data_IF_632579850436
#
_entry.id   IF_632579850436
#
_cell.length_a   1.000
_cell.length_b   1.000
_cell.length_c   1.000
_cell.angle_alpha   90.00
_cell.angle_beta   90.00
_cell.angle_gamma   90.00
#
_symmetry.space_group_name_H-M   'P 1'
#
loop_
_entity.id
_entity.type
_entity.pdbx_description
1 polymer ?
#
# COMPACT_ATOMS: atom_id res chain seq x y z
N UNK A 1 17.01 -12.24 -35.70
CA UNK A 1 17.32 -12.72 -34.75
C UNK A 1 16.62 -13.03 -33.24
N UNK A 2 16.77 -13.55 -32.68
CA UNK A 2 15.19 -13.55 -31.67
C UNK A 2 16.81 -12.79 -30.78
N UNK A 3 16.07 -11.94 -29.34
CA UNK A 3 16.85 -11.12 -28.41
C UNK A 3 16.41 -12.18 -26.96
N UNK A 4 17.32 -13.01 -26.95
CA UNK A 4 17.77 -13.81 -25.77
C UNK A 4 17.20 -13.60 -24.22
N UNK A 5 17.63 -12.18 -23.88
CA UNK A 5 17.00 -11.13 -22.98
C UNK A 5 15.90 -10.88 -22.46
N UNK A 6 15.80 -9.88 -23.78
CA UNK A 6 13.97 -9.49 -23.85
C UNK A 6 13.30 -10.70 -23.75
N UNK A 7 13.55 -11.73 -24.93
CA UNK A 7 12.36 -12.84 -23.99
C UNK A 7 12.55 -13.58 -23.02
N UNK A 8 13.45 -13.27 -21.98
CA UNK A 8 13.28 -13.61 -20.87
C UNK A 8 12.65 -13.12 -20.08
N UNK A 9 12.73 -11.69 -20.21
CA UNK A 9 12.53 -10.59 -19.28
C UNK A 9 10.96 -10.66 -19.94
N UNK A 10 10.03 -10.74 -20.77
CA UNK A 10 8.75 -10.85 -20.91
C UNK A 10 8.05 -11.70 -20.98
N UNK A 11 8.83 -13.42 -20.76
CA UNK A 11 8.59 -14.61 -20.43
C UNK A 11 7.93 -13.93 -18.95
N UNK A 12 8.99 -14.03 -18.10
CA UNK A 12 8.80 -13.91 -16.62
C UNK A 12 7.52 -12.93 -16.18
N UNK A 13 7.45 -11.62 -17.10
CA UNK A 13 6.67 -11.05 -16.67
C UNK A 13 4.92 -11.34 -17.30
N UNK A 14 4.85 -11.89 -18.38
CA UNK A 14 3.38 -12.76 -18.53
C UNK A 14 3.37 -14.00 -17.25
N UNK A 15 4.45 -14.50 -17.46
CA UNK A 15 4.24 -15.87 -15.83
C UNK A 15 3.83 -15.25 -14.95
N UNK A 16 4.50 -13.93 -14.32
CA UNK A 16 3.66 -13.10 -13.07
C UNK A 16 2.32 -12.55 -13.75
N UNK A 17 2.06 -12.14 -14.99
CA UNK A 17 0.37 -11.55 -15.09
C UNK A 17 -0.25 -12.73 -14.98
N UNK A 18 0.06 -14.27 -15.82
CA UNK A 18 -1.14 -15.03 -15.92
C UNK A 18 -1.18 -15.95 -13.75
N UNK A 19 -0.16 -15.32 -12.87
CA UNK A 19 -0.40 -15.88 -11.65
C UNK A 19 -0.98 -15.17 -10.72
N UNK A 20 -1.31 -13.65 -11.30
CA UNK A 20 -1.80 -12.69 -10.88
C UNK A 20 -3.55 -12.83 -11.37
N UNK A 21 -3.80 -13.50 -12.73
CA UNK A 21 -5.06 -13.63 -13.25
C UNK A 21 -5.28 -14.91 -12.23
N UNK A 22 -5.01 -15.95 -12.78
CA UNK A 22 -5.23 -17.00 -11.52
C UNK A 22 -6.01 -16.90 -10.33
N UNK A 23 -5.28 -16.19 -9.46
CA UNK A 23 -5.51 -15.90 -8.44
C UNK A 23 -6.61 -14.96 -8.36
N UNK A 24 -6.78 -14.54 -9.29
CA UNK A 24 -8.75 -13.25 -9.30
C UNK A 24 -9.42 -14.30 -9.55
N UNK A 25 -9.22 -15.32 -11.01
CA UNK A 25 -10.14 -16.34 -11.47
C UNK A 25 -10.57 -17.28 -10.56
N UNK A 26 -9.73 -17.30 -9.47
CA UNK A 26 -9.76 -18.55 -8.19
C UNK A 26 -10.49 -17.74 -7.27
N UNK A 27 -10.34 -16.77 -6.95
CA UNK A 27 -11.37 -16.01 -5.75
C UNK A 27 -12.30 -15.93 -6.46
N UNK A 28 -12.95 -15.27 -7.55
CA UNK A 28 -13.98 -15.17 -8.22
C UNK A 28 -14.88 -16.47 -8.18
N UNK A 29 -14.43 -17.93 -8.48
CA UNK A 29 -14.87 -18.94 -8.62
C UNK A 29 -15.01 -19.32 -7.24
N UNK A 30 -14.37 -19.68 -6.12
CA UNK A 30 -14.72 -19.59 -4.82
C UNK A 30 -15.77 -18.71 -4.30
N UNK A 31 -16.05 -17.48 -4.44
CA UNK A 31 -17.20 -16.37 -4.30
C UNK A 31 -18.25 -16.99 -5.07
N UNK A 32 -18.26 -17.19 -6.22
CA UNK A 32 -19.41 -17.73 -6.90
C UNK A 32 -20.15 -19.45 -6.21
N UNK A 33 -19.06 -20.18 -6.11
CA UNK A 33 -19.12 -21.69 -5.23
C UNK A 33 -19.98 -21.61 -3.80
N UNK A 34 -19.15 -19.80 -3.36
CA UNK A 34 -20.01 -19.71 -2.00
C UNK A 34 -21.37 -19.10 -1.84
N UNK A 35 -21.64 -18.70 -2.67
CA UNK A 35 -22.80 -18.12 -3.56
C UNK A 35 -23.94 -19.22 -3.68
N UNK A 36 -23.30 -19.85 -4.22
CA UNK A 36 -24.68 -21.04 -4.64
C UNK A 36 -24.66 -22.06 -3.93
N UNK A 37 -23.52 -22.20 -2.41
CA UNK A 37 -23.81 -23.04 -1.20
C UNK A 37 -24.97 -22.52 -0.47
N UNK A 38 -24.73 -21.06 -0.53
CA UNK A 38 -25.28 -20.07 0.69
C UNK A 38 -27.05 -20.15 -0.09
N UNK A 39 -27.31 -20.56 -1.18
CA UNK A 39 -28.79 -20.28 -1.75
C UNK A 39 -28.74 -21.89 -1.55
N UNK A 40 -28.23 -23.18 -1.94
CA UNK A 40 -28.75 -24.38 -1.57
C UNK A 40 -29.29 -24.47 -0.35
N UNK A 41 -28.54 -24.07 0.56
CA UNK A 41 -28.29 -23.77 2.31
C UNK A 41 -29.70 -23.01 2.46
N UNK A 42 -30.38 -22.07 1.96
CA UNK A 42 -31.89 -21.56 2.01
C UNK A 42 -32.77 -22.65 1.32
N UNK A 43 -32.77 -23.89 0.47
CA UNK A 43 -33.31 -25.07 0.04
C UNK A 43 -34.56 -24.61 -0.11
N UNK A 44 -35.59 -24.34 0.22
CA UNK A 44 -37.34 -24.13 -0.13
C UNK A 44 -37.66 -22.43 0.11
N UNK A 45 -37.07 -21.97 1.05
CA UNK A 45 -37.05 -20.74 1.44
C UNK A 45 -36.28 -19.68 0.34
N UNK A 46 -35.50 -20.23 -0.55
CA UNK A 46 -34.99 -19.27 -1.31
C UNK A 46 -36.28 -18.70 -2.35
N UNK A 47 -36.24 -17.14 -2.42
CA UNK A 47 -36.74 -16.61 -3.45
C UNK A 47 -36.51 -16.55 -4.94
N UNK A 48 -37.65 -16.21 -5.42
CA UNK A 48 -37.27 -16.66 -7.59
C UNK A 48 -36.15 -15.30 -7.76
N UNK A 49 -36.14 -13.96 -6.84
CA UNK A 49 -35.06 -13.20 -7.58
C UNK A 49 -33.13 -13.95 -6.86
N UNK A 50 -33.58 -14.34 -6.00
CA UNK A 50 -32.23 -14.98 -5.65
C UNK A 50 -31.62 -16.45 -6.41
N UNK A 51 -32.60 -16.89 -6.74
CA UNK A 51 -32.29 -17.80 -8.01
C UNK A 51 -32.25 -17.18 -9.28
N UNK A 52 -32.88 -15.96 -9.83
CA UNK A 52 -32.21 -15.89 -10.97
C UNK A 52 -31.15 -15.16 -10.88
N UNK A 53 -30.63 -14.89 -9.51
CA UNK A 53 -29.12 -14.21 -9.43
C UNK A 53 -28.12 -15.25 -9.04
N UNK A 54 -28.48 -16.40 -9.26
CA UNK A 54 -27.19 -17.32 -9.21
C UNK A 54 -26.20 -17.03 -10.08
N UNK A 55 -24.82 -17.17 -8.87
CA UNK A 55 -23.67 -16.89 -10.32
C UNK A 55 -23.73 -18.47 -10.73
N UNK A 56 -22.43 -17.67 -12.20
CA UNK A 56 -22.33 -19.22 -12.92
C UNK A 56 -20.82 -19.26 -12.21
N UNK A 57 -20.84 -20.68 -11.76
CA UNK A 57 -20.17 -20.95 -10.94
C UNK A 57 -19.22 -22.06 -12.14
N UNK A 58 -19.81 -22.60 -13.33
CA UNK A 58 -19.03 -23.21 -14.18
C UNK A 58 -18.41 -22.77 -15.67
N UNK A 59 -19.14 -21.47 -16.09
CA UNK A 59 -18.37 -20.27 -16.39
C UNK A 59 -17.06 -19.87 -15.31
N UNK A 60 -17.20 -19.98 -14.30
CA UNK A 60 -16.46 -19.33 -13.43
C UNK A 60 -14.68 -20.07 -12.83
N UNK A 61 -15.54 -21.81 -13.09
CA UNK A 61 -14.35 -22.55 -12.87
C UNK A 61 -13.70 -22.74 -14.27
N UNK A 62 -14.33 -22.92 -15.51
CA UNK A 62 -13.23 -22.73 -16.56
C UNK A 62 -12.38 -21.70 -16.59
N UNK A 63 -13.28 -20.72 -16.29
CA UNK A 63 -11.97 -18.97 -16.57
C UNK A 63 -10.68 -19.80 -15.77
N UNK A 64 -11.27 -20.17 -14.19
CA UNK A 64 -9.91 -20.47 -13.46
C UNK A 64 -8.94 -21.92 -14.31
N UNK A 65 -9.72 -22.79 -14.51
CA UNK A 65 -9.17 -23.88 -15.50
C UNK A 65 -8.10 -23.05 -16.58
N UNK A 66 -9.04 -22.62 -17.87
CA UNK A 66 -8.03 -22.31 -18.42
C UNK A 66 -6.79 -20.73 -18.06
N UNK A 67 -7.24 -20.36 -17.15
CA UNK A 67 -5.98 -19.29 -16.51
C UNK A 67 -5.20 -20.20 -15.83
N UNK A 68 -4.91 -21.30 -15.40
CA UNK A 68 -3.92 -22.55 -14.54
C UNK A 68 -3.43 -22.84 -15.99
N UNK A 69 -3.96 -23.41 -16.94
CA UNK A 69 -3.18 -23.88 -18.06
C UNK A 69 -2.84 -23.03 -18.92
N UNK A 70 -3.08 -21.42 -19.12
CA UNK A 70 -2.15 -20.74 -19.70
C UNK A 70 -0.95 -20.64 -18.43
N UNK A 71 -0.91 -20.64 -17.49
CA UNK A 71 0.45 -20.50 -16.69
C UNK A 71 1.19 -21.49 -16.52
N UNK A 72 0.76 -22.93 -16.80
CA UNK A 72 1.53 -24.01 -16.76
C UNK A 72 2.53 -24.03 -17.56
N UNK A 73 1.35 -23.70 -19.06
CA UNK A 73 2.00 -22.77 -20.56
C UNK A 73 3.38 -21.71 -20.77
N UNK A 74 3.17 -21.18 -20.12
CA UNK A 74 4.05 -19.97 -19.60
C UNK A 74 5.00 -20.55 -18.84
N UNK A 75 5.09 -21.17 -17.67
CA UNK A 75 6.46 -21.73 -17.00
C UNK A 75 7.52 -23.07 -17.41
N UNK A 76 6.24 -23.65 -18.89
CA UNK A 76 7.38 -24.36 -19.52
C UNK A 76 8.15 -23.63 -20.19
N UNK A 77 7.76 -22.84 -21.15
CA UNK A 77 8.06 -21.78 -21.87
C UNK A 77 9.69 -21.07 -21.17
N UNK A 78 9.51 -20.46 -19.91
CA UNK A 78 10.28 -20.04 -18.98
C UNK A 78 11.14 -21.27 -18.66
N UNK A 79 11.44 -22.22 -18.19
CA UNK A 79 12.46 -23.40 -18.11
C UNK A 79 12.84 -23.63 -19.42
N UNK A 80 12.13 -23.94 -20.47
CA UNK A 80 12.71 -23.96 -21.87
C UNK A 80 14.02 -23.03 -22.44
N UNK A 81 13.64 -21.06 -21.56
CA UNK A 81 14.39 -20.37 -22.25
C UNK A 81 15.70 -20.56 -20.96
N UNK A 82 15.20 -20.93 -19.59
CA UNK A 82 16.90 -20.40 -19.32
C UNK A 82 17.63 -21.87 -19.53
N UNK A 83 17.39 -22.82 -20.02
CA UNK A 83 17.90 -23.58 -20.81
C UNK A 83 18.91 -23.47 -22.09
N UNK A 84 18.34 -22.05 -22.55
CA UNK A 84 18.82 -21.27 -23.74
C UNK A 84 20.29 -20.75 -23.02
N UNK A 85 21.65 -21.21 -23.98
CA UNK A 85 22.61 -20.67 -24.15
C UNK A 85 22.80 -19.85 -24.74
N UNK A 86 23.03 -18.23 -25.14
CA UNK A 86 23.21 -17.32 -26.17
C UNK A 86 22.40 -17.06 -27.31
N UNK A 87 22.08 -18.26 -28.16
CA UNK A 87 21.06 -17.86 -28.96
C UNK A 87 19.48 -19.16 -28.88
N UNK A 88 18.41 -18.19 -29.27
CA UNK A 88 16.95 -18.79 -29.07
C UNK A 88 17.12 -20.02 -30.26
N UNK A 89 16.38 -21.29 -29.73
CA UNK A 89 16.26 -22.35 -30.74
C UNK A 89 15.17 -22.19 -31.18
N UNK A 90 14.99 -22.86 -32.63
CA UNK A 90 13.42 -22.69 -33.41
C UNK A 90 12.76 -23.06 -32.48
N UNK A 91 12.65 -24.39 -31.61
CA UNK A 91 11.65 -24.93 -31.18
C UNK A 91 11.34 -23.56 -30.19
N UNK A 92 12.15 -23.07 -29.21
CA UNK A 92 11.63 -22.49 -27.96
C UNK A 92 10.56 -21.05 -28.65
N UNK A 93 11.57 -20.65 -29.67
CA UNK A 93 10.86 -19.47 -30.84
C UNK A 93 9.48 -19.57 -31.38
N UNK A 94 8.70 -21.16 -31.52
CA UNK A 94 7.70 -21.40 -31.99
C UNK A 94 7.11 -21.45 -31.05
N UNK A 95 6.94 -22.12 -29.84
CA UNK A 95 6.56 -22.41 -28.35
C UNK A 95 6.17 -20.75 -28.21
N UNK A 96 6.98 -20.24 -28.00
CA UNK A 96 6.92 -18.49 -27.74
C UNK A 96 5.76 -17.45 -28.63
N UNK A 97 6.29 -18.18 -29.91
CA UNK A 97 4.90 -17.55 -30.82
C UNK A 97 3.54 -18.22 -30.37
N UNK A 98 3.38 -19.35 -30.46
CA UNK A 98 2.32 -19.63 -29.79
C UNK A 98 1.61 -19.17 -28.89
N UNK A 99 2.39 -18.73 -27.69
CA UNK A 99 2.21 -18.04 -26.60
C UNK A 99 1.95 -16.84 -26.09
N UNK A 100 1.86 -16.56 -27.82
CA UNK A 100 2.06 -14.83 -28.04
C UNK A 100 3.04 -14.24 -26.89
N UNK A 101 4.20 -14.47 -26.57
CA UNK A 101 5.42 -13.56 -25.62
C UNK A 101 6.47 -13.56 -27.25
N UNK A 102 6.51 -12.25 -27.22
CA UNK A 102 7.77 -11.86 -28.00
C UNK A 102 9.29 -11.46 -27.29
N UNK A 103 10.05 -11.09 -28.34
CA UNK A 103 11.75 -10.90 -27.71
C UNK A 103 11.52 -9.06 -27.44
N UNK A 104 10.87 -8.57 -27.92
CA UNK A 104 10.77 -7.34 -27.62
C UNK A 104 9.91 -6.69 -26.33
N UNK A 105 10.12 -5.81 -25.72
CA UNK A 105 9.66 -5.14 -24.58
C UNK A 105 8.06 -4.29 -25.26
N UNK A 106 6.88 -4.30 -24.95
CA UNK A 106 5.94 -3.63 -25.47
C UNK A 106 6.18 -1.99 -25.26
N UNK A 107 5.81 -1.53 -26.32
CA UNK A 107 6.21 -0.24 -26.11
C UNK A 107 5.27 0.34 -24.96
N UNK A 108 5.76 1.27 -24.68
CA UNK A 108 5.75 1.81 -23.04
C UNK A 108 3.68 2.57 -24.22
N UNK A 109 2.70 2.39 -23.27
CA UNK A 109 1.57 2.85 -23.56
C UNK A 109 2.03 4.41 -23.33
N UNK A 110 1.56 5.05 -23.87
CA UNK A 110 1.87 7.11 -23.73
C UNK A 110 0.79 7.04 -22.33
N UNK A 111 1.48 7.32 -21.91
CA UNK A 111 0.73 7.86 -20.29
C UNK A 111 -0.42 8.64 -20.99
N UNK A 112 -1.79 7.98 -20.74
CA UNK A 112 -3.03 8.76 -20.73
C UNK A 112 -2.93 10.30 -19.93
N UNK A 113 -3.50 11.13 -20.36
CA UNK A 113 -3.41 12.37 -19.63
C UNK A 113 -3.90 12.41 -17.97
N UNK A 114 -3.27 12.59 -17.18
CA UNK A 114 -3.43 12.56 -16.14
C UNK A 114 -4.46 12.98 -15.66
N UNK A 115 -5.93 11.85 -15.23
CA UNK A 115 -6.92 12.54 -14.90
C UNK A 115 -7.17 13.56 -13.96
N UNK A 116 -7.49 14.70 -14.69
CA UNK A 116 -8.06 15.88 -13.65
C UNK A 116 -8.88 15.54 -12.17
N UNK A 117 -7.58 15.45 -11.30
CA UNK A 117 -8.66 15.30 -9.90
C UNK A 117 -9.02 15.99 -9.85
N UNK A 118 -10.83 15.19 -9.78
CA UNK A 118 -11.90 15.82 -9.51
C UNK A 118 -11.95 17.50 -9.03
N UNK A 119 -12.61 18.23 -9.27
CA UNK A 119 -12.54 20.21 -8.21
C UNK A 119 -12.15 19.70 -6.80
N UNK A 120 -11.23 20.35 -6.67
CA UNK A 120 -10.58 20.47 -5.36
C UNK A 120 -11.75 21.16 -4.25
N UNK A 121 -11.86 20.25 -3.10
CA UNK A 121 -12.78 21.11 -2.40
C UNK A 121 -11.90 22.09 -1.96
N UNK A 122 -12.20 23.64 -2.68
CA UNK A 122 -11.30 24.92 -2.07
C UNK A 122 -12.58 25.80 -2.18
N UNK A 123 -13.94 25.28 -1.99
CA UNK A 123 -14.95 25.99 -1.56
C UNK A 123 -15.12 25.55 -0.48
N UNK A 124 -14.63 24.68 0.60
CA UNK A 124 -15.19 24.18 2.09
C UNK A 124 -13.70 24.92 2.52
N UNK A 125 -14.14 26.02 3.82
CA UNK A 125 -13.02 26.36 4.69
C UNK A 125 -11.99 25.54 4.46
N UNK A 126 -10.53 26.66 4.41
CA UNK A 126 -9.09 25.90 4.11
C UNK A 126 -9.11 24.82 5.61
N UNK A 127 -8.61 23.65 5.06
CA UNK A 127 -8.81 21.97 6.02
C UNK A 127 -7.40 22.27 6.13
N UNK A 128 -7.00 21.84 7.60
CA UNK A 128 -6.15 22.25 8.12
C UNK A 128 -5.44 20.62 7.62
N UNK A 129 -3.64 21.17 7.41
CA UNK A 129 -2.86 19.88 6.61
C UNK A 129 -2.86 18.78 7.88
N UNK A 130 -3.28 18.81 9.21
CA UNK A 130 -3.09 17.80 9.70
C UNK A 130 -4.56 17.53 10.94
N UNK A 131 -4.58 16.41 11.31
CA UNK A 131 -5.67 15.77 12.14
C UNK A 131 -5.16 16.51 13.76
N UNK A 132 -5.75 16.69 14.47
CA UNK A 132 -5.26 16.84 16.02
C UNK A 132 -6.11 15.41 16.93
N UNK A 133 -5.18 15.62 17.60
CA UNK A 133 -5.94 14.48 19.41
C UNK A 133 -5.42 14.97 20.10
N UNK A 134 -5.86 14.07 21.35
CA UNK A 134 -5.36 14.82 22.57
C UNK A 134 -4.90 13.91 22.82
N UNK A 135 -3.67 13.44 23.90
CA UNK A 135 -3.22 12.41 24.73
C UNK A 135 -3.80 12.54 25.85
N UNK A 136 -3.25 11.20 26.62
CA UNK A 136 -3.97 10.91 27.95
C UNK A 136 -3.33 12.03 29.11
N UNK A 137 -2.47 12.82 28.72
CA UNK A 137 -1.87 13.92 29.54
C UNK A 137 -2.16 15.24 29.23
N UNK A 138 -3.24 15.43 28.29
CA UNK A 138 -4.15 16.58 27.77
C UNK A 138 -3.18 17.28 26.70
N UNK A 139 -2.19 16.66 26.22
CA UNK A 139 -0.92 17.21 25.38
C UNK A 139 -1.83 17.15 24.43
N UNK A 140 -1.50 17.90 22.85
CA UNK A 140 -2.12 18.43 21.50
C UNK A 140 -0.77 17.46 21.21
N UNK A 141 -1.51 16.74 20.15
CA UNK A 141 -0.64 15.92 19.27
C UNK A 141 -1.74 16.13 17.86
N UNK A 142 -0.47 16.37 16.55
CA UNK A 142 -0.32 16.87 15.35
C UNK A 142 -0.52 15.44 14.22
N UNK A 143 -1.40 15.03 13.46
CA UNK A 143 -0.98 13.91 12.74
C UNK A 143 -1.18 14.17 11.10
N UNK A 144 -0.15 14.06 10.39
CA UNK A 144 -0.29 15.05 8.92
C UNK A 144 -1.28 13.74 8.01
N UNK A 145 -1.91 14.39 7.40
CA UNK A 145 -2.74 13.34 6.55
C UNK A 145 -2.34 12.49 4.83
N UNK A 146 -1.42 13.94 4.00
CA UNK A 146 -0.83 13.60 3.28
C UNK A 146 0.55 13.95 3.14
N UNK A 147 1.44 13.81 1.47
CA UNK A 147 2.73 13.88 2.05
C UNK A 147 3.60 15.40 1.80
N UNK A 148 2.64 16.39 0.97
CA UNK A 148 2.65 17.81 0.66
C UNK A 148 1.51 18.15 2.37
N UNK A 149 0.82 17.70 3.26
CA UNK A 149 0.38 18.37 4.59
C UNK A 149 1.18 17.62 5.58
N UNK A 150 2.35 16.44 5.57
CA UNK A 150 3.30 16.63 5.96
C UNK A 150 4.70 17.67 6.56
N UNK A 151 4.87 17.92 4.95
CA UNK A 151 5.80 19.04 5.23
C UNK A 151 5.35 20.13 6.06
N UNK A 152 4.35 20.78 5.46
CA UNK A 152 3.81 21.91 6.44
C UNK A 152 3.69 21.46 7.64
N UNK A 153 3.57 20.31 7.78
CA UNK A 153 2.88 20.04 9.39
C UNK A 153 4.36 20.31 10.01
N UNK A 154 5.53 19.50 9.53
CA UNK A 154 7.41 19.35 9.79
C UNK A 154 8.14 20.09 9.33
N UNK A 155 7.57 21.34 8.66
CA UNK A 155 8.76 22.34 8.32
C UNK A 155 7.92 23.74 7.98
N UNK A 156 6.31 24.02 8.21
CA UNK A 156 6.03 25.21 8.46
C UNK A 156 5.90 25.63 10.00
N UNK A 157 6.37 26.99 10.30
CA UNK A 157 6.83 27.79 11.44
C UNK A 157 4.81 27.76 11.68
N UNK A 158 3.36 27.61 10.99
CA UNK A 158 2.33 28.01 11.41
C UNK A 158 1.83 26.72 11.82
N UNK A 159 2.48 25.55 12.25
CA UNK A 159 1.81 24.57 12.89
C UNK A 159 2.84 23.81 13.81
N UNK A 160 4.02 24.22 14.21
CA UNK A 160 4.59 23.57 14.94
C UNK A 160 5.66 24.85 15.52
N UNK A 161 6.15 24.44 16.99
CA UNK A 161 7.68 25.03 16.94
C UNK A 161 8.41 24.93 16.90
N UNK A 162 9.57 24.78 16.85
CA UNK A 162 10.92 24.57 16.99
C UNK A 162 11.39 23.83 18.14
N UNK A 163 10.97 24.00 19.40
CA UNK A 163 10.60 23.08 20.87
C UNK A 163 9.90 21.91 20.57
N UNK A 164 8.99 21.86 19.66
CA UNK A 164 8.22 20.98 19.79
C UNK A 164 8.84 19.19 19.27
N UNK A 165 7.73 18.46 19.89
CA UNK A 165 8.79 17.15 19.29
C UNK A 165 8.20 16.58 17.87
N UNK A 166 9.24 15.43 17.19
CA UNK A 166 8.53 15.33 16.28
C UNK A 166 8.88 13.84 15.84
N UNK A 167 7.67 13.48 15.23
CA UNK A 167 7.88 11.51 15.56
C UNK A 167 7.61 10.97 13.89
N UNK A 168 8.07 10.31 13.43
CA UNK A 168 7.76 9.15 12.40
C UNK A 168 8.17 7.65 12.80
N UNK A 169 7.51 7.01 12.09
CA UNK A 169 7.80 5.20 11.82
C UNK A 169 9.18 5.39 11.18
N UNK A 170 10.04 4.50 11.59
CA UNK A 170 11.60 4.27 10.59
C UNK A 170 11.71 3.30 10.20
N UNK A 171 12.27 3.88 8.74
CA UNK A 171 11.94 2.54 7.58
C UNK A 171 11.32 2.56 6.88
N UNK A 172 10.13 3.08 7.11
CA UNK A 172 9.00 2.69 6.40
C UNK A 172 8.15 4.23 6.00
N UNK A 173 7.63 4.49 4.82
CA UNK A 173 6.51 5.32 4.09
C UNK A 173 5.48 5.61 5.49
N UNK A 174 5.37 6.83 5.86
CA UNK A 174 4.13 7.18 7.18
C UNK A 174 3.70 8.18 7.20
N UNK A 175 3.00 9.25 8.08
CA UNK A 175 2.35 10.32 8.91
C UNK A 175 3.61 11.17 9.28
N UNK A 176 3.95 12.17 9.25
CA UNK A 176 4.48 12.90 10.35
C UNK A 176 3.55 13.54 11.76
N UNK A 177 4.18 13.31 12.96
CA UNK A 177 3.44 13.61 13.58
C UNK A 177 4.35 14.82 14.80
N UNK A 178 3.59 15.53 15.35
CA UNK A 178 3.90 16.65 16.03
C UNK A 178 3.33 16.40 17.43
N UNK A 179 4.04 16.39 18.40
CA UNK A 179 3.74 16.71 19.72
C UNK A 179 3.80 18.38 19.99
N UNK A 180 2.35 19.14 20.86
CA UNK A 180 2.60 20.56 20.86
C UNK A 180 3.47 20.30 22.47
N UNK A 181 4.20 20.42 22.71
CA UNK A 181 4.68 20.81 23.68
C UNK A 181 6.29 21.32 23.85
N UNK A 182 6.54 21.98 24.76
CA UNK A 182 7.84 22.66 24.69
C UNK A 182 8.54 22.45 25.95
N UNK A 183 8.25 21.47 26.80
CA UNK A 183 8.47 20.24 27.72
C UNK A 183 9.92 19.73 27.20
N UNK A 184 11.20 19.41 27.65
CA UNK A 184 12.57 18.39 27.70
C UNK A 184 12.06 17.75 27.62
N UNK A 185 11.26 17.02 27.94
CA UNK A 185 10.71 15.05 28.34
C UNK A 185 9.24 15.18 28.82
N UNK A 186 8.53 15.15 27.59
CA UNK A 186 7.33 15.22 27.56
C UNK A 186 6.68 13.43 27.75
N UNK A 187 5.47 13.85 28.49
CA UNK A 187 5.26 12.87 29.45
C UNK A 187 4.82 11.10 28.71
N UNK A 188 5.39 10.34 29.42
CA UNK A 188 5.76 8.99 28.65
C UNK A 188 4.14 8.58 28.37
N UNK A 189 3.29 8.79 28.58
CA UNK A 189 1.93 8.22 28.37
C UNK A 189 1.75 9.12 26.66
N UNK A 190 1.81 10.38 26.54
CA UNK A 190 1.94 11.32 25.64
C UNK A 190 2.79 10.60 24.58
N UNK A 191 3.95 10.21 25.07
CA UNK A 191 5.01 9.98 23.92
C UNK A 191 4.58 8.67 23.57
N UNK A 192 4.01 7.41 23.93
CA UNK A 192 3.63 6.41 23.23
C UNK A 192 2.38 6.07 23.03
N UNK A 193 1.19 7.62 23.24
CA UNK A 193 0.38 7.83 22.08
C UNK A 193 0.90 8.38 21.05
N UNK A 194 1.66 9.26 20.91
CA UNK A 194 2.15 9.82 19.35
C UNK A 194 2.92 8.76 18.68
N UNK A 195 3.93 7.74 19.43
CA UNK A 195 3.81 6.71 18.56
C UNK A 195 3.62 5.92 17.97
N UNK A 196 1.90 5.60 18.47
CA UNK A 196 1.06 4.57 18.21
C UNK A 196 0.54 5.24 17.05
N UNK A 197 0.39 6.70 17.15
CA UNK A 197 -0.21 7.02 15.51
C UNK A 197 0.32 7.11 14.62
N UNK A 198 1.72 7.37 14.89
CA UNK A 198 3.13 7.14 14.06
C UNK A 198 2.67 5.92 12.93
N UNK A 199 2.86 4.72 13.83
CA UNK A 199 2.55 3.50 13.69
C UNK A 199 1.63 3.32 12.58
N UNK A 200 0.43 3.42 13.59
CA UNK A 200 -1.39 3.04 12.57
C UNK A 200 -1.47 3.78 11.45
N UNK A 201 -0.66 5.49 11.16
CA UNK A 201 -0.40 5.72 9.82
C UNK A 201 0.68 5.84 8.64
N UNK A 202 1.25 4.64 9.02
CA UNK A 202 2.25 4.13 8.63
C UNK A 202 2.30 2.96 7.66
N UNK A 203 3.11 2.71 6.77
CA UNK A 203 3.12 0.85 6.00
C UNK A 203 3.19 -0.11 7.07
N UNK A 204 4.41 0.51 8.24
CA UNK A 204 4.03 -0.10 9.36
C UNK A 204 3.25 -0.96 9.97
N UNK A 205 1.87 -0.72 9.80
CA UNK A 205 0.19 -0.90 10.67
C UNK A 205 0.35 -2.10 11.13
N UNK A 206 0.97 -3.18 10.07
CA UNK A 206 0.38 -4.55 9.88
C UNK A 206 2.00 -5.16 10.94
N UNK A 207 2.87 -4.71 10.93
CA UNK A 207 4.02 -5.34 11.55
C UNK A 207 3.48 -5.17 13.11
N UNK A 208 4.26 -5.79 13.96
CA UNK A 208 4.16 -5.48 15.44
C UNK A 208 4.87 -4.59 15.93
N UNK A 209 6.20 -4.92 16.69
CA UNK A 209 6.96 -4.48 17.19
C UNK A 209 7.26 -2.86 16.41
N UNK A 210 7.25 -1.93 15.96
CA UNK A 210 7.61 -0.93 15.01
C UNK A 210 8.42 0.20 15.52
N UNK A 211 9.57 0.30 14.81
CA UNK A 211 10.55 1.74 15.68
C UNK A 211 9.98 2.83 15.01
N UNK A 212 9.83 3.99 16.69
CA UNK A 212 9.57 5.49 15.65
C UNK A 212 10.95 6.00 15.77
N UNK A 213 10.73 6.75 15.23
CA UNK A 213 12.37 8.18 15.65
C UNK A 213 11.96 9.14 16.35
N UNK A 214 11.85 9.87 17.48
CA UNK A 214 11.76 11.14 18.15
C UNK A 214 12.66 12.16 18.25
N UNK A 215 12.30 13.29 17.35
CA UNK A 215 13.79 14.36 17.72
C UNK A 215 12.87 15.40 18.19
N UNK A 216 13.64 16.61 18.31
CA UNK A 216 12.69 18.01 18.20
C UNK A 216 12.28 18.42 16.44
N UNK A 217 11.71 19.36 16.40
CA UNK A 217 10.95 19.82 15.52
C UNK A 217 12.74 20.81 14.98
N UNK A 218 13.13 21.56 15.91
CA UNK A 218 14.01 22.52 14.93
C UNK A 218 15.49 21.55 14.31
N UNK A 219 15.05 19.98 14.54
CA UNK A 219 16.18 19.05 13.80
C UNK A 219 15.58 18.83 12.69
N UNK A 220 14.44 19.01 12.41
CA UNK A 220 13.86 18.54 10.82
C UNK A 220 14.36 19.71 10.04
N UNK A 221 14.34 19.16 8.70
CA UNK A 221 14.44 20.21 7.80
C UNK A 221 14.60 19.49 6.39
N UNK A 222 13.87 19.95 5.41
CA UNK A 222 13.61 19.65 4.01
C UNK A 222 14.78 19.55 3.01
N UNK A 223 15.27 18.76 1.98
CA UNK A 223 16.41 19.23 1.27
C UNK A 223 15.65 20.08 0.28
N UNK A 224 16.26 20.61 -0.45
CA UNK A 224 16.55 21.56 -1.53
C UNK A 224 15.97 20.45 -2.60
N UNK A 225 14.77 20.58 -3.21
CA UNK A 225 14.38 19.80 -4.93
C UNK A 225 13.76 18.07 -3.98
N UNK A 226 13.92 17.98 -2.81
CA UNK A 226 13.13 16.82 -2.12
C UNK A 226 11.54 16.65 -2.86
N UNK A 227 11.10 15.57 -2.63
CA UNK A 227 9.79 15.01 -3.12
C UNK A 227 8.87 15.37 -1.79
N UNK A 228 7.67 15.86 -2.03
CA UNK A 228 6.92 16.28 -0.56
C UNK A 228 7.08 14.55 0.09
N UNK A 229 6.72 15.37 1.55
CA UNK A 229 7.08 14.38 2.95
C UNK A 229 8.22 13.71 3.38
N UNK A 230 9.27 14.41 2.08
CA UNK A 230 10.77 13.94 2.25
C UNK A 230 11.31 14.75 3.28
N UNK A 231 11.74 14.62 4.47
CA UNK A 231 12.83 15.33 5.60
C UNK A 231 13.84 14.64 5.89
N UNK A 232 14.77 15.51 6.55
CA UNK A 232 15.94 15.14 6.97
C UNK A 232 16.38 16.09 8.45
N UNK A 233 16.97 14.49 9.02
CA UNK A 233 16.63 14.85 10.63
C UNK A 233 18.07 15.40 10.78
N UNK A 234 18.80 16.69 12.04
CA UNK A 234 20.09 16.86 11.51
C UNK A 234 20.78 16.94 13.43
N UNK A 235 21.21 16.17 13.86
CA UNK A 235 21.53 16.22 14.75
C UNK A 235 20.95 14.45 15.91
N UNK A 236 21.09 14.35 17.01
CA UNK A 236 20.48 13.18 18.17
C UNK A 236 18.91 12.95 17.71
N UNK A 237 18.70 11.91 17.43
CA UNK A 237 17.45 11.27 17.53
C UNK A 237 17.66 9.60 18.48
N UNK A 238 16.01 9.62 19.21
CA UNK A 238 15.39 8.78 19.57
C UNK A 238 15.20 7.45 18.72
N UNK A 239 15.40 6.57 19.54
CA UNK A 239 13.64 5.77 19.66
C UNK A 239 12.99 5.10 20.05
N UNK A 240 11.76 5.05 20.12
CA UNK A 240 10.90 4.55 20.38
C UNK A 240 10.41 3.51 19.74
N UNK A 241 10.10 2.11 20.49
CA UNK A 241 9.69 1.19 20.36
C UNK A 241 8.14 1.01 20.54
N UNK A 242 6.93 0.72 19.30
CA UNK A 242 5.76 0.69 19.73
C UNK A 242 5.29 -0.53 18.85
N UNK A 243 4.02 -1.44 19.61
CA UNK A 243 2.86 -2.26 18.91
C UNK A 243 1.86 -1.90 18.49
N UNK A 244 1.35 -1.32 17.54
CA UNK A 244 0.15 -1.10 17.16
C UNK A 244 -0.97 -2.50 17.59
N UNK A 245 -0.72 -3.51 17.61
CA UNK A 245 -1.58 -4.40 18.51
C UNK A 245 -2.09 -4.02 19.36
N UNK A 246 -0.86 -3.98 20.70
CA UNK A 246 -0.91 -4.07 21.67
C UNK A 246 -1.33 -2.70 22.49
N UNK A 247 -1.24 -1.80 21.39
CA UNK A 247 -1.73 -0.51 21.81
C UNK A 247 -2.91 -0.04 21.07
N UNK A 248 -3.85 -1.00 21.14
CA UNK A 248 -5.30 -0.93 20.16
C UNK A 248 -6.64 -0.31 21.06
N UNK A 249 -6.57 -0.11 22.20
CA UNK A 249 -7.15 0.24 23.35
C UNK A 249 -6.89 1.68 23.56
N UNK A 250 -5.72 2.15 23.45
CA UNK A 250 -5.01 3.21 23.38
C UNK A 250 -5.33 4.54 22.10
N UNK A 251 -5.31 3.33 20.74
CA UNK A 251 -5.81 3.91 19.32
C UNK A 251 -7.18 4.22 19.33
N UNK A 252 -7.94 3.49 20.01
CA UNK A 252 -9.36 3.47 20.14
C UNK A 252 -9.72 4.69 20.73
N UNK A 253 -9.33 5.33 21.94
CA UNK A 253 -9.49 6.07 22.90
C UNK A 253 -8.52 7.43 21.68
N UNK A 254 -7.69 7.62 21.42
CA UNK A 254 -7.52 8.44 20.64
C UNK A 254 -8.63 9.03 19.57
N UNK A 255 -8.73 7.82 18.44
CA UNK A 255 -9.34 8.18 17.58
C UNK A 255 -11.45 9.09 18.21
N UNK A 256 -11.72 9.08 18.86
CA UNK A 256 -12.51 9.65 19.90
C UNK A 256 -12.50 11.22 19.49
N UNK A 257 -11.24 11.13 20.18
CA UNK A 257 -10.60 12.52 19.97
C UNK A 257 -10.02 13.26 18.49
N UNK A 258 -10.08 13.03 17.49
CA UNK A 258 -9.79 13.54 16.50
C UNK A 258 -10.58 13.94 15.76
N UNK A 259 -9.80 15.64 15.43
CA UNK A 259 -10.27 16.55 15.13
C UNK A 259 -9.74 17.23 13.41
#
# INVERSE_FOLDING_TARGET
QWDLQGLRQETSRQTYRAEKRLFKTAAAARAANEKLAALEALGDEATLEQLEAAPDTDGAGARKDEARSQLEALRELEELVKGCKGTVSEAVARRAQELGVGDAPPPKQPRGPKKKKGPRASEVAPRLPYWRYTSIDGVEIRVGRRAEDNDDLSCGAQHRDGADWWMHAAGCPGSHVVIRTHDDAPPKGTITDAAALAAKYSKARQRGRTPVTLCRCRQISKPRGAKAGLVQIRGDARTVRTDVFAEASRLKRLEETKH
#
